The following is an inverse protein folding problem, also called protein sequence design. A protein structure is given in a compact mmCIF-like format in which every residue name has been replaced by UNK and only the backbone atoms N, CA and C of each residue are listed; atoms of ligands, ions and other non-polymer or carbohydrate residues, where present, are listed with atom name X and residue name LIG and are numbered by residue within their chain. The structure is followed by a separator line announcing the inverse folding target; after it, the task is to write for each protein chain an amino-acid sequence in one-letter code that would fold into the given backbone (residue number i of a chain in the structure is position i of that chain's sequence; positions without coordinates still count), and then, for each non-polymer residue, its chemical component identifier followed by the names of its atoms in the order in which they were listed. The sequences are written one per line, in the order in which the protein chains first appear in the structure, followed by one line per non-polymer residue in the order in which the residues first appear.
data_IF_206460010759
#
_entry.id   IF_206460010759
#
_cell.length_a   1.000
_cell.length_b   1.000
_cell.length_c   1.000
_cell.angle_alpha   90.00
_cell.angle_beta   90.00
_cell.angle_gamma   90.00
#
_symmetry.space_group_name_H-M   'P 1'
#
loop_
_entity.id
_entity.type
_entity.pdbx_description
1 polymer ?
#
# COMPACT_ATOMS: atom_id res chain seq x y z
N UNK A 1 -16.96 -31.45 -15.20
CA UNK A 1 -16.41 -30.76 -13.86
C UNK A 1 -15.29 -30.23 -13.73
N UNK A 2 -14.03 -30.89 -14.86
CA UNK A 2 -12.42 -30.10 -15.29
C UNK A 2 -12.98 -28.38 -15.59
N UNK A 3 -14.47 -27.99 -16.22
CA UNK A 3 -14.63 -26.79 -17.13
C UNK A 3 -14.62 -25.92 -16.02
N UNK A 4 -15.56 -26.67 -14.92
CA UNK A 4 -16.20 -25.52 -13.87
C UNK A 4 -14.92 -25.45 -12.54
N UNK A 5 -13.91 -26.50 -12.62
CA UNK A 5 -12.98 -26.03 -11.69
C UNK A 5 -12.05 -25.25 -12.10
N UNK A 6 -11.66 -25.58 -13.54
CA UNK A 6 -10.42 -24.33 -14.21
C UNK A 6 -10.97 -22.86 -14.48
N UNK A 7 -12.54 -22.40 -14.56
CA UNK A 7 -13.11 -21.34 -14.12
C UNK A 7 -12.81 -20.81 -12.91
N UNK A 8 -13.49 -21.37 -11.98
CA UNK A 8 -12.98 -21.55 -10.63
C UNK A 8 -11.85 -20.44 -10.33
N UNK A 9 -10.70 -21.52 -10.19
CA UNK A 9 -9.37 -21.24 -10.57
C UNK A 9 -8.42 -19.95 -11.00
N UNK A 10 -9.59 -19.47 -12.25
CA UNK A 10 -8.71 -18.63 -12.88
C UNK A 10 -9.33 -16.96 -12.34
N UNK A 11 -10.51 -17.09 -12.02
CA UNK A 11 -11.31 -15.68 -11.21
C UNK A 11 -10.83 -15.72 -9.80
N UNK A 12 -10.46 -16.75 -9.15
CA UNK A 12 -9.24 -16.39 -7.88
C UNK A 12 -8.11 -15.70 -8.17
N UNK A 13 -7.30 -16.43 -9.35
CA UNK A 13 -6.15 -15.59 -9.72
C UNK A 13 -6.23 -13.94 -10.52
N UNK A 14 -7.33 -13.71 -11.54
CA UNK A 14 -7.61 -12.26 -11.89
C UNK A 14 -8.55 -11.74 -10.46
N UNK A 15 -8.64 -11.87 -9.68
CA UNK A 15 -9.14 -11.31 -8.46
C UNK A 15 -7.75 -10.91 -7.53
N UNK A 16 -6.61 -11.82 -7.20
CA UNK A 16 -5.20 -11.79 -6.58
C UNK A 16 -4.80 -10.32 -7.48
N UNK A 17 -4.73 -10.86 -8.83
CA UNK A 17 -4.07 -9.58 -9.88
C UNK A 17 -4.59 -8.32 -9.65
N UNK A 18 -5.74 -8.46 -9.38
CA UNK A 18 -7.01 -6.96 -9.06
C UNK A 18 -6.35 -6.18 -8.07
N UNK A 19 -6.07 -7.20 -6.99
CA UNK A 19 -5.84 -6.35 -6.04
C UNK A 19 -4.74 -6.17 -5.77
N UNK A 20 -3.59 -6.28 -6.11
CA UNK A 20 -2.25 -6.42 -6.29
C UNK A 20 -2.05 -5.11 -7.19
N UNK A 21 -3.03 -5.10 -8.28
CA UNK A 21 -2.95 -3.79 -9.51
C UNK A 21 -3.31 -2.77 -8.76
N UNK A 22 -4.62 -2.47 -7.85
CA UNK A 22 -5.28 -1.75 -6.82
C UNK A 22 -4.34 -1.25 -5.76
N UNK A 23 -3.52 -2.00 -5.52
CA UNK A 23 -2.24 -1.81 -4.34
C UNK A 23 -0.99 -0.58 -5.15
N UNK A 24 -0.75 -1.33 -5.71
CA UNK A 24 0.34 -0.45 -6.93
C UNK A 24 0.23 1.27 -7.28
N UNK A 25 -1.47 1.21 -7.84
CA UNK A 25 -1.85 2.43 -8.03
C UNK A 25 -1.90 3.18 -6.88
N UNK A 26 -2.54 2.76 -5.65
CA UNK A 26 -2.59 3.86 -4.45
C UNK A 26 -0.58 3.99 -4.45
N UNK A 27 0.15 3.02 -4.51
CA UNK A 27 1.40 3.13 -3.99
C UNK A 27 1.88 4.45 -4.95
N UNK A 28 1.74 4.19 -6.21
CA UNK A 28 2.50 5.14 -7.18
C UNK A 28 1.79 6.51 -6.66
N UNK A 29 0.40 6.66 -6.64
CA UNK A 29 0.12 7.93 -6.13
C UNK A 29 0.50 9.07 -4.82
N UNK A 30 0.61 7.77 -4.09
CA UNK A 30 1.54 7.67 -3.08
C UNK A 30 3.23 8.83 -3.09
N UNK A 31 3.96 7.88 -3.59
CA UNK A 31 4.56 8.49 -4.40
C UNK A 31 4.89 9.56 -4.80
N UNK A 32 3.84 9.77 -5.72
CA UNK A 32 4.39 11.03 -6.77
C UNK A 32 3.70 12.27 -6.35
N UNK A 33 2.74 11.86 -5.61
CA UNK A 33 2.43 12.85 -4.69
C UNK A 33 3.89 13.59 -3.43
N UNK A 34 3.99 12.27 -2.52
CA UNK A 34 4.50 12.85 -1.41
C UNK A 34 6.16 13.00 -1.60
N UNK A 35 6.98 12.39 -2.56
CA UNK A 35 8.41 12.37 -2.73
C UNK A 35 8.61 13.71 -3.31
N UNK A 36 8.01 14.30 -3.66
CA UNK A 36 8.41 16.00 -4.16
C UNK A 36 8.22 16.40 -3.08
N UNK A 37 7.20 16.94 -2.43
CA UNK A 37 6.81 17.38 -1.25
C UNK A 37 7.78 17.15 -0.33
N UNK A 38 8.34 15.67 -0.18
CA UNK A 38 9.23 15.61 1.43
C UNK A 38 10.91 16.16 0.12
N UNK A 39 11.04 15.57 -0.40
CA UNK A 39 12.50 16.45 -1.50
C UNK A 39 12.47 17.76 -1.62
N UNK A 40 11.64 18.59 -1.94
CA UNK A 40 11.59 19.80 -1.95
C UNK A 40 11.36 20.80 -0.56
N UNK A 41 10.58 20.10 0.36
CA UNK A 41 10.18 20.67 1.49
C UNK A 41 10.85 21.69 2.40
N UNK A 42 12.11 21.71 2.18
CA UNK A 42 12.82 22.71 2.53
C UNK A 42 13.01 24.29 1.81
N UNK A 43 13.16 23.73 0.12
CA UNK A 43 13.33 24.85 -0.82
C UNK A 43 11.89 25.80 -0.81
N UNK A 44 10.74 25.36 -0.68
CA UNK A 44 9.43 25.21 -0.34
C UNK A 44 8.94 26.34 0.59
N UNK A 45 9.80 25.67 2.04
CA UNK A 45 9.70 26.43 3.24
C UNK A 45 10.64 27.67 3.21
N UNK A 46 11.19 27.76 2.73
CA UNK A 46 12.65 28.72 2.29
C UNK A 46 12.02 30.20 1.09
N UNK A 47 11.43 29.48 0.09
CA UNK A 47 10.56 30.06 -0.66
C UNK A 47 9.55 30.87 0.30
N UNK A 48 8.75 30.58 1.12
CA UNK A 48 8.15 31.07 1.95
C UNK A 48 8.32 31.91 3.16
N UNK A 49 9.00 31.95 3.79
CA UNK A 49 10.39 32.33 4.81
C UNK A 49 10.58 33.87 3.80
N UNK A 50 10.99 34.39 3.13
CA UNK A 50 10.56 35.31 2.30
C UNK A 50 9.80 36.35 2.36
N UNK A 51 8.27 35.60 2.74
CA UNK A 51 6.91 36.52 2.71
C UNK A 51 6.21 36.19 3.59
N UNK A 52 6.45 35.30 4.65
CA UNK A 52 5.73 35.17 5.75
C UNK A 52 7.00 35.66 6.97
N UNK A 53 6.75 36.66 7.52
CA UNK A 53 6.89 37.39 9.26
C UNK A 53 6.51 36.44 10.21
N UNK A 54 6.53 35.31 9.95
CA UNK A 54 6.05 34.26 10.93
C UNK A 54 6.46 32.97 11.37
N UNK A 55 7.80 33.05 12.08
CA UNK A 55 8.75 31.73 12.02
C UNK A 55 7.93 30.52 12.58
N UNK A 56 7.06 30.73 13.58
CA UNK A 56 5.89 29.46 14.26
C UNK A 56 5.03 29.25 13.33
N UNK A 57 4.28 29.67 11.85
CA UNK A 57 3.72 29.36 10.98
C UNK A 57 4.22 28.11 10.36
N UNK A 58 5.75 28.90 10.10
CA UNK A 58 6.61 27.64 8.53
C UNK A 58 6.66 26.81 9.82
N UNK A 59 7.05 26.64 10.77
CA UNK A 59 7.84 25.14 11.39
C UNK A 59 6.53 24.26 11.77
N UNK A 60 5.40 25.12 11.80
CA UNK A 60 4.00 24.66 12.30
C UNK A 60 3.89 23.25 10.65
N UNK A 61 3.96 24.33 9.41
CA UNK A 61 3.46 23.47 8.46
C UNK A 61 5.08 22.67 8.34
N UNK A 62 5.82 22.65 8.35
CA UNK A 62 6.97 21.55 8.24
C UNK A 62 6.72 20.61 8.73
N UNK A 63 6.25 20.84 10.27
CA UNK A 63 6.37 19.28 10.98
C UNK A 63 4.89 19.29 10.53
N UNK A 64 3.87 19.10 9.75
CA UNK A 64 2.65 18.97 9.24
C UNK A 64 2.66 18.01 8.45
N UNK A 65 3.78 18.58 7.29
CA UNK A 65 4.40 18.06 6.22
C UNK A 65 4.77 16.60 6.82
N UNK A 66 5.42 16.16 7.63
CA UNK A 66 5.74 15.02 8.15
C UNK A 66 4.96 13.89 8.88
N UNK A 67 4.29 14.70 9.56
CA UNK A 67 3.51 13.90 10.25
C UNK A 67 2.24 12.95 9.21
N UNK A 68 1.71 14.48 7.99
CA UNK A 68 0.57 13.46 7.18
C UNK A 68 1.42 12.40 6.60
N UNK A 69 2.82 12.63 5.65
CA UNK A 69 3.77 12.00 4.81
C UNK A 69 3.54 10.34 6.37
N UNK A 70 3.85 10.42 7.39
CA UNK A 70 3.79 9.36 8.08
C UNK A 70 2.39 8.82 8.23
N UNK A 71 1.16 9.17 8.53
CA UNK A 71 0.01 8.83 8.34
C UNK A 71 -0.02 8.46 7.02
N UNK A 72 0.05 8.77 6.08
CA UNK A 72 -0.04 8.24 4.68
C UNK A 72 0.46 7.36 4.25
N UNK A 73 1.69 6.98 5.13
CA UNK A 73 2.83 5.94 4.79
C UNK A 73 2.20 4.79 5.75
N UNK A 74 1.97 4.85 6.63
CA UNK A 74 1.00 3.91 7.57
C UNK A 74 -0.02 3.25 7.07
N UNK A 75 -0.92 4.11 6.29
CA UNK A 75 -2.14 3.65 5.50
C UNK A 75 -1.57 2.99 4.16
N UNK A 76 -0.85 2.81 3.75
CA UNK A 76 -0.21 2.00 2.64
C UNK A 76 0.67 1.02 3.11
N UNK A 77 1.26 1.23 4.14
CA UNK A 77 2.00 -0.08 4.52
C UNK A 77 0.89 -0.93 4.91
N UNK A 78 -0.27 -0.68 5.75
CA UNK A 78 -1.13 -1.43 6.15
C UNK A 78 -2.08 -2.11 5.12
N UNK A 79 -2.16 -1.31 3.91
CA UNK A 79 -2.77 -2.11 2.56
C UNK A 79 -2.04 -2.90 2.36
N UNK A 80 -0.81 -2.60 2.28
CA UNK A 80 0.50 -3.75 1.39
C UNK A 80 0.23 -4.74 2.08
N UNK A 81 0.24 -5.23 4.16
CA UNK A 81 0.16 -6.09 4.16
C UNK A 81 -1.15 -7.09 4.34
N UNK A 82 -2.56 -6.27 4.43
CA UNK A 82 -3.06 -7.29 3.72
C UNK A 82 -3.35 -7.43 2.30
N UNK A 83 -3.00 -7.06 1.37
CA UNK A 83 -2.78 -7.42 0.25
C UNK A 83 -1.98 -8.59 -0.36
N UNK A 84 -0.83 -8.69 0.56
CA UNK A 84 0.25 -9.52 0.75
C UNK A 84 0.38 -10.64 1.43
N UNK A 85 -0.20 -10.59 2.60
CA UNK A 85 -0.62 -11.28 4.00
C UNK A 85 -2.03 -12.28 3.64
N UNK A 86 -3.19 -12.03 2.85
CA UNK A 86 -4.09 -12.56 2.22
C UNK A 86 -3.39 -14.30 1.59
N UNK A 87 -2.49 -13.81 0.29
CA UNK A 87 -1.86 -14.56 -0.74
C UNK A 87 -1.23 -15.81 0.67
N UNK A 88 -0.27 -15.59 1.76
CA UNK A 88 0.02 -16.38 2.38
C UNK A 88 -0.66 -17.14 3.41
N UNK A 89 -1.51 -16.43 3.40
CA UNK A 89 -2.86 -17.50 4.45
C UNK A 89 -3.81 -18.08 3.26
N UNK A 90 -3.59 -18.07 2.02
CA UNK A 90 -4.56 -18.54 1.07
C UNK A 90 -3.62 -19.69 0.64
N UNK A 91 -2.22 -19.64 0.83
CA UNK A 91 -0.82 -20.60 0.08
C UNK A 91 -1.38 -21.46 1.50
N UNK A 92 -1.17 -21.39 2.66
CA UNK A 92 -1.00 -21.93 3.92
C UNK A 92 -2.28 -22.87 3.87
N UNK A 93 -3.90 -22.49 3.56
CA UNK A 93 -4.60 -23.06 3.35
C UNK A 93 -4.14 -23.96 2.63
N UNK A 94 -4.45 -24.00 1.18
CA UNK A 94 -3.82 -24.88 -0.02
C UNK A 94 -3.41 -25.77 0.78
N UNK A 95 -1.71 -25.88 1.33
CA UNK A 95 -1.37 -26.73 1.54
C UNK A 95 -1.97 -27.47 2.33
N UNK A 96 -2.51 -27.18 3.56
CA UNK A 96 -3.45 -28.11 4.67
C UNK A 96 -4.39 -28.55 3.92
N UNK A 97 -5.26 -28.01 3.17
CA UNK A 97 -6.31 -29.22 2.79
C UNK A 97 -5.74 -30.52 1.93
N UNK A 98 -4.48 -29.63 1.22
CA UNK A 98 -4.42 -30.82 0.61
C UNK A 98 -3.40 -31.62 1.29
N UNK A 99 -2.52 -31.82 2.40
CA UNK A 99 -2.30 -32.88 3.45
C UNK A 99 -3.15 -33.77 4.08
N UNK A 100 -4.53 -32.94 4.26
CA UNK A 100 -5.58 -33.28 4.82
C UNK A 100 -6.48 -34.48 3.70
N UNK A 101 -6.31 -34.34 2.52
CA UNK A 101 -6.61 -35.25 1.70
C UNK A 101 -5.66 -36.07 1.35
N UNK A 102 -4.38 -36.04 1.20
CA UNK A 102 -3.98 -37.21 1.09
C UNK A 102 -3.57 -38.40 2.37
N UNK A 103 -3.53 -38.08 3.62
CA UNK A 103 -3.87 -38.81 5.25
C UNK A 103 -5.39 -39.68 5.05
N UNK A 104 -5.90 -39.22 4.15
CA UNK A 104 -7.28 -39.83 4.08
C UNK A 104 -7.68 -41.28 3.18
N UNK A 105 -6.45 -41.34 2.37
CA UNK A 105 -5.94 -42.32 1.62
C UNK A 105 -5.15 -43.46 2.31
#
# INVERSE_FOLDING_TARGET
MESTIKKSTYKQAEKRVKRIRDFYNHLQIFVIIMAPILLFSNAIIGFFESYIDNGNTLEWVKVNIWINTLLWFIGVAIHGLFVFKVNLIDKWEKNKVAEFMNRKD
#
